data_IF_271991864408
#
_entry.id   IF_271991864408
#
_cell.length_a   1.000
_cell.length_b   1.000
_cell.length_c   1.000
_cell.angle_alpha   90.00
_cell.angle_beta   90.00
_cell.angle_gamma   90.00
#
_symmetry.space_group_name_H-M   'P 1'
#
loop_
_entity.id
_entity.type
_entity.pdbx_description
1 polymer ?
#
# COMPACT_ATOMS: atom_id res chain seq x y z
N UNK A 1 2.44 17.98 10.52
CA UNK A 1 2.77 17.72 9.15
C UNK A 1 2.42 15.92 8.71
N UNK A 2 1.55 16.25 7.94
CA UNK A 2 1.47 14.16 7.67
C UNK A 2 2.68 14.51 6.50
N UNK A 3 3.46 13.08 7.10
CA UNK A 3 4.66 13.13 6.06
C UNK A 3 3.60 11.94 4.88
N UNK A 4 4.09 12.14 3.83
CA UNK A 4 3.45 11.67 2.44
C UNK A 4 3.92 10.15 2.60
N UNK A 5 2.90 9.39 2.66
CA UNK A 5 3.21 8.05 2.56
C UNK A 5 3.45 7.33 1.00
N UNK A 6 4.51 6.71 1.07
CA UNK A 6 4.88 5.71 -0.03
C UNK A 6 4.89 4.64 0.07
N UNK A 7 4.36 3.72 -1.19
CA UNK A 7 3.86 2.20 -1.43
C UNK A 7 4.47 1.92 -0.28
N UNK A 8 5.48 1.50 0.23
CA UNK A 8 6.41 0.55 0.85
C UNK A 8 6.22 0.74 2.83
N UNK A 9 5.85 2.09 2.88
CA UNK A 9 5.42 2.58 4.30
C UNK A 9 3.65 1.91 4.38
N UNK A 10 3.13 2.35 3.60
CA UNK A 10 1.60 1.30 3.01
C UNK A 10 1.96 0.00 3.07
N UNK A 11 2.32 -0.92 2.77
CA UNK A 11 2.60 -2.03 3.02
C UNK A 11 3.08 -2.66 4.30
N UNK A 12 4.03 -1.73 4.92
CA UNK A 12 4.63 -1.80 6.18
C UNK A 12 3.26 -1.44 7.58
N UNK A 13 2.67 -0.84 7.16
CA UNK A 13 1.62 -0.12 8.16
C UNK A 13 0.34 -1.60 7.72
N UNK A 14 -0.19 -1.89 7.04
CA UNK A 14 -0.58 -3.61 6.52
C UNK A 14 -0.23 -4.30 7.46
N UNK A 15 1.09 -4.51 7.09
CA UNK A 15 1.65 -5.44 8.19
C UNK A 15 1.75 -5.51 9.28
N UNK A 16 1.90 -4.22 10.03
CA UNK A 16 2.01 -4.21 11.33
C UNK A 16 0.40 -4.48 12.02
N UNK A 17 -0.45 -3.94 11.29
CA UNK A 17 -1.71 -4.15 11.51
C UNK A 17 -2.28 -5.76 11.72
N UNK A 18 -1.97 -6.64 10.15
CA UNK A 18 -2.35 -8.02 10.38
C UNK A 18 -0.94 -9.18 10.89
N UNK A 19 0.22 -8.70 11.68
CA UNK A 19 1.23 -8.95 12.01
C UNK A 19 2.39 -9.48 11.44
N UNK A 20 2.15 -9.64 10.02
CA UNK A 20 3.39 -9.96 8.77
C UNK A 20 2.74 -9.35 7.60
N UNK A 21 3.74 -9.11 6.70
CA UNK A 21 3.58 -9.12 5.13
C UNK A 21 2.77 -10.11 4.62
N UNK A 22 2.78 -11.43 5.21
CA UNK A 22 2.30 -12.52 4.44
C UNK A 22 0.32 -12.37 5.21
N UNK A 23 0.59 -12.56 6.70
CA UNK A 23 -1.04 -12.73 6.59
C UNK A 23 -1.91 -10.96 6.16
N UNK A 24 -0.78 -9.84 6.21
CA UNK A 24 -1.67 -8.94 5.57
C UNK A 24 -1.83 -9.16 4.30
N UNK A 25 -1.07 -9.97 3.19
CA UNK A 25 -1.71 -10.54 1.93
C UNK A 25 -2.97 -11.58 1.58
N UNK A 26 -3.26 -12.29 2.80
CA UNK A 26 -3.93 -13.34 2.93
C UNK A 26 -5.12 -12.34 3.49
N UNK A 27 -4.97 -11.70 4.50
CA UNK A 27 -6.54 -10.46 4.78
C UNK A 27 -6.74 -9.80 3.53
N UNK A 28 -5.57 -9.47 2.65
CA UNK A 28 -6.37 -8.46 1.64
C UNK A 28 -6.90 -9.84 0.25
N UNK A 29 -6.68 -10.90 0.51
CA UNK A 29 -6.75 -11.68 -0.71
C UNK A 29 -6.11 -11.33 -2.12
N UNK A 30 -4.64 -11.27 -1.62
CA UNK A 30 -3.44 -10.52 -2.39
C UNK A 30 -2.62 -11.80 -2.56
N UNK A 31 -1.82 -12.29 -3.40
CA UNK A 31 -0.83 -12.98 -3.60
C UNK A 31 0.51 -12.35 -2.65
N UNK A 32 1.15 -13.34 -1.89
CA UNK A 32 2.25 -12.65 -1.42
C UNK A 32 3.40 -12.34 -1.59
N UNK A 33 3.56 -13.02 -2.96
CA UNK A 33 4.91 -12.41 -3.79
C UNK A 33 4.37 -10.95 -4.21
N UNK A 34 3.13 -10.55 -4.65
CA UNK A 34 2.92 -9.09 -5.26
C UNK A 34 2.67 -8.21 -4.00
N UNK A 35 2.32 -8.20 -2.68
CA UNK A 35 2.81 -7.58 -1.52
C UNK A 35 3.77 -7.27 -1.32
N UNK A 36 4.76 -8.46 -1.36
CA UNK A 36 6.35 -8.38 -0.99
C UNK A 36 6.91 -7.24 -2.11
N UNK A 37 6.45 -7.62 -3.70
CA UNK A 37 7.37 -6.61 -4.60
C UNK A 37 6.75 -5.00 -4.25
N UNK A 38 5.58 -5.19 -4.33
CA UNK A 38 5.46 -3.26 -3.07
C UNK A 38 5.97 -2.90 -2.03
N UNK A 39 6.48 -3.93 -1.17
CA UNK A 39 7.11 -3.23 0.03
C UNK A 39 8.76 -3.23 -0.12
N UNK A 40 8.98 -4.24 -1.22
CA UNK A 40 10.73 -3.90 -1.96
C UNK A 40 10.48 -2.64 -2.66
N UNK A 41 9.45 -1.86 -3.14
CA UNK A 41 9.91 -1.17 -4.26
C UNK A 41 10.04 -1.36 -5.79
N UNK A 42 9.77 -3.10 -6.04
CA UNK A 42 10.32 -3.31 -7.26
C UNK A 42 9.00 -3.03 -8.57
N UNK A 43 8.04 -2.78 -7.76
CA UNK A 43 6.94 -2.16 -8.64
C UNK A 43 6.09 -0.64 -7.72
N UNK A 44 7.01 -0.06 -8.33
CA UNK A 44 6.25 1.27 -7.75
C UNK A 44 5.42 2.04 -8.76
N UNK A 45 4.63 1.32 -9.84
CA UNK A 45 2.90 1.97 -10.10
C UNK A 45 2.14 0.34 -9.98
N UNK A 46 1.51 0.19 -8.68
CA UNK A 46 0.21 -0.67 -8.69
C UNK A 46 -0.55 0.09 -9.72
N UNK A 47 -1.52 -1.16 -10.35
CA UNK A 47 -2.97 -1.39 -10.85
C UNK A 47 -3.77 -0.52 -9.90
N UNK A 48 -4.68 0.32 -10.49
CA UNK A 48 -5.83 0.55 -9.47
C UNK A 48 -6.75 -0.37 -9.23
N UNK A 49 -6.96 -1.42 -9.47
CA UNK A 49 -7.32 -2.67 -8.72
C UNK A 49 -6.63 -2.96 -7.29
N UNK A 50 -5.29 -3.23 -7.36
CA UNK A 50 -4.11 -2.94 -6.26
C UNK A 50 -4.57 -1.98 -5.01
N UNK A 51 -4.63 -0.59 -5.91
CA UNK A 51 -5.11 0.48 -4.84
C UNK A 51 -6.15 -0.01 -4.47
N UNK A 52 -7.27 -0.06 -4.94
CA UNK A 52 -8.66 -0.80 -4.55
C UNK A 52 -8.63 -1.40 -3.20
N UNK A 53 -7.41 -2.35 -3.53
CA UNK A 53 -7.67 -3.25 -2.08
C UNK A 53 -6.51 -2.56 -0.96
N UNK A 54 -5.55 -1.82 -1.38
CA UNK A 54 -4.93 -1.39 -0.22
C UNK A 54 -5.83 -0.30 0.24
N UNK A 55 -6.50 0.37 -0.34
CA UNK A 55 -7.40 1.16 0.47
C UNK A 55 -7.98 0.71 1.39
N UNK A 56 -9.14 -0.39 0.81
CA UNK A 56 -10.24 -0.87 1.38
C UNK A 56 -8.99 -1.58 2.76
N UNK A 57 -7.96 -2.24 2.49
CA UNK A 57 -7.32 -2.98 3.84
C UNK A 57 -6.36 -1.67 4.97
N UNK A 58 -6.60 -0.72 4.37
CA UNK A 58 -6.21 0.35 5.04
C UNK A 58 -7.55 1.09 6.15
N UNK A 59 -8.82 0.60 5.24
CA UNK A 59 -9.91 1.39 5.72
C UNK A 59 -9.78 2.88 5.57
N UNK A 60 -9.74 3.38 4.20
CA UNK A 60 -9.32 4.40 4.22
C UNK A 60 -10.23 4.55 2.42
N UNK A 61 -10.43 5.93 1.93
CA UNK A 61 -11.31 5.75 0.64
C UNK A 61 -10.14 5.59 -0.45
N UNK A 62 -10.42 5.46 -1.66
CA UNK A 62 -9.27 5.13 -2.49
C UNK A 62 -8.37 6.50 -3.17
N UNK A 63 -9.80 7.40 -3.08
CA UNK A 63 -9.19 9.20 -3.35
C UNK A 63 -8.25 9.71 -2.52
N UNK A 64 -8.45 9.55 -1.23
CA UNK A 64 -7.42 9.34 -0.02
C UNK A 64 -5.98 9.16 -0.18
N UNK A 65 -6.15 7.79 -0.43
CA UNK A 65 -4.89 7.04 -0.84
C UNK A 65 -4.47 7.42 -2.38
N UNK A 66 -4.76 7.70 -3.06
CA UNK A 66 -4.11 8.17 -3.89
C UNK A 66 -3.80 10.23 -3.83
N UNK A 67 -4.32 10.48 -2.83
CA UNK A 67 -3.61 12.03 -2.97
C UNK A 67 -2.38 11.84 -1.96
N UNK A 68 -2.97 11.18 -1.36
CA UNK A 68 -1.43 10.71 -0.26
C UNK A 68 -0.12 10.03 -1.02
N UNK A 69 -0.26 9.33 -2.48
CA UNK A 69 0.40 9.09 -3.03
C UNK A 69 1.19 10.21 -4.41
N UNK A 70 0.32 10.46 -4.86
CA UNK A 70 0.42 12.04 -5.52
C UNK A 70 1.67 13.22 -5.05
N UNK A 71 0.94 12.94 -3.95
CA UNK A 71 2.02 13.99 -2.84
C UNK A 71 3.10 13.64 -2.51
N UNK A 72 3.40 12.43 -2.58
CA UNK A 72 4.81 12.27 -2.43
C UNK A 72 5.85 11.64 -3.77
N UNK A 73 5.31 11.92 -4.93
CA UNK A 73 5.52 11.72 -6.18
C UNK A 73 6.18 13.00 -6.31
N UNK A 74 5.49 13.95 -5.99
CA UNK A 74 5.91 15.83 -6.23
C UNK A 74 6.98 15.78 -5.35
N UNK A 75 7.15 15.52 -4.44
CA UNK A 75 9.06 15.74 -4.01
C UNK A 75 9.68 14.97 -4.74
N UNK A 76 10.09 14.80 -5.48
CA UNK A 76 11.27 14.35 -6.09
C UNK A 76 11.69 15.29 -7.58
#
# INVERSE_FOLDING_TARGET
MADAMSIPQLIEGLARRYGSINAAARALGMPEGTLQALHQGRRQSPRLDTLRILARGLDIPLHELIKELESDSAQV
#
